data_IF_234728614974
#
_entry.id   IF_234728614974
#
_cell.length_a   1.000
_cell.length_b   1.000
_cell.length_c   1.000
_cell.angle_alpha   90.00
_cell.angle_beta   90.00
_cell.angle_gamma   90.00
#
_symmetry.space_group_name_H-M   'P 1'
#
loop_
_entity.id
_entity.type
_entity.pdbx_description
1 polymer ?
#
# COMPACT_ATOMS: atom_id res chain seq x y z
N UNK A 1 -5.36 24.56 -8.14
CA UNK A 1 -5.50 23.30 -7.86
C UNK A 1 -7.51 23.60 -7.77
N UNK A 2 -8.13 23.00 -8.55
CA UNK A 2 -8.96 22.57 -8.26
C UNK A 2 -9.67 21.81 -6.88
N UNK A 3 -10.74 21.89 -6.69
CA UNK A 3 -11.01 20.79 -5.03
C UNK A 3 -10.94 19.66 -5.37
N UNK A 4 -11.31 19.06 -6.58
CA UNK A 4 -10.98 17.41 -6.74
C UNK A 4 -9.35 16.91 -7.25
N UNK A 5 -8.77 18.17 -8.14
CA UNK A 5 -7.29 18.04 -8.24
C UNK A 5 -6.48 18.06 -6.24
N UNK A 6 -7.18 18.96 -5.81
CA UNK A 6 -6.48 19.16 -4.22
C UNK A 6 -7.20 17.54 -3.87
N UNK A 7 -8.36 17.19 -3.45
CA UNK A 7 -8.54 15.68 -3.23
C UNK A 7 -7.50 14.98 -3.54
N UNK A 8 -7.67 15.04 -4.53
CA UNK A 8 -6.76 13.84 -5.58
C UNK A 8 -5.27 13.84 -5.06
N UNK A 9 -4.37 15.22 -4.71
CA UNK A 9 -3.36 15.20 -4.48
C UNK A 9 -3.25 14.69 -3.14
N UNK A 10 -3.89 14.89 -1.67
CA UNK A 10 -4.54 14.67 -0.74
C UNK A 10 -4.42 13.35 -0.47
N UNK A 11 -5.30 12.66 -1.37
CA UNK A 11 -5.92 11.24 -1.44
C UNK A 11 -4.32 10.36 -1.67
N UNK A 12 -3.29 10.50 -2.47
CA UNK A 12 -2.18 10.35 -3.04
C UNK A 12 -1.46 10.10 -1.47
N UNK A 13 -1.29 11.65 -1.03
CA UNK A 13 -0.19 11.70 -0.26
C UNK A 13 -0.53 10.73 1.04
N UNK A 14 -1.81 10.62 1.29
CA UNK A 14 -2.36 9.88 2.26
C UNK A 14 -1.83 8.46 1.95
N UNK A 15 -2.25 7.81 1.15
CA UNK A 15 -1.51 6.19 0.58
C UNK A 15 -0.55 5.97 0.68
N UNK A 16 0.62 7.31 0.28
CA UNK A 16 1.96 7.24 0.70
C UNK A 16 2.69 7.05 2.59
N UNK A 17 1.61 7.81 2.89
CA UNK A 17 1.43 7.83 4.18
C UNK A 17 1.35 5.95 4.79
N UNK A 18 -0.15 5.34 4.85
CA UNK A 18 -0.47 4.39 4.66
C UNK A 18 0.41 2.87 4.29
N UNK A 19 1.09 3.43 3.52
CA UNK A 19 2.26 2.55 2.93
C UNK A 19 3.76 2.10 3.48
N UNK A 20 3.62 3.52 4.25
CA UNK A 20 4.77 3.34 4.97
C UNK A 20 4.37 2.41 6.70
N UNK A 21 3.34 3.18 7.29
CA UNK A 21 2.93 2.80 8.59
C UNK A 21 2.55 1.13 7.78
N UNK A 22 1.51 0.72 7.34
CA UNK A 22 1.26 -0.87 7.26
C UNK A 22 3.20 -1.41 7.32
N UNK A 23 3.65 -1.09 5.88
CA UNK A 23 5.38 -1.81 5.91
C UNK A 23 5.97 -1.99 7.78
N UNK A 24 6.15 -0.79 8.46
CA UNK A 24 6.53 -0.76 9.23
C UNK A 24 5.84 -1.86 10.51
N UNK A 25 4.15 -1.89 10.61
CA UNK A 25 4.00 -2.70 11.24
C UNK A 25 3.68 -4.08 10.69
N UNK A 26 3.68 -4.45 9.24
CA UNK A 26 3.81 -5.67 9.11
C UNK A 26 5.12 -6.38 9.31
N UNK A 27 6.38 -5.43 9.78
CA UNK A 27 7.65 -5.69 9.36
C UNK A 27 7.64 -6.05 11.28
N UNK A 28 7.17 -5.27 12.16
CA UNK A 28 7.02 -5.56 13.52
C UNK A 28 6.79 -6.72 14.18
N UNK A 29 5.16 -7.12 13.51
CA UNK A 29 4.30 -8.39 13.56
C UNK A 29 5.04 -9.70 12.97
N UNK A 30 5.64 -9.60 11.96
CA UNK A 30 6.95 -10.47 11.17
C UNK A 30 7.98 -10.83 12.26
N UNK A 31 8.25 -9.93 12.81
CA UNK A 31 9.59 -10.44 13.81
C UNK A 31 8.77 -10.96 15.30
N UNK A 32 7.58 -10.06 16.12
CA UNK A 32 6.95 -10.98 16.99
C UNK A 32 6.77 -12.40 16.43
N UNK A 33 6.00 -12.50 15.58
CA UNK A 33 5.46 -13.97 14.94
C UNK A 33 6.74 -15.42 14.92
N UNK A 34 7.90 -14.59 14.29
CA UNK A 34 9.09 -15.32 14.50
C UNK A 34 9.86 -15.70 15.84
N UNK A 35 9.64 -14.69 16.62
CA UNK A 35 10.50 -15.16 17.63
C UNK A 35 9.78 -15.05 19.15
N UNK A 36 8.78 -14.82 19.23
CA UNK A 36 8.00 -15.26 20.18
C UNK A 36 7.08 -16.10 20.30
N UNK A 37 6.68 -16.93 18.94
CA UNK A 37 6.01 -18.07 18.03
C UNK A 37 4.23 -17.97 18.64
N UNK A 38 4.19 -17.28 18.23
CA UNK A 38 2.51 -16.20 18.62
C UNK A 38 1.86 -16.43 17.64
N UNK A 39 1.26 -17.64 17.81
CA UNK A 39 -0.38 -17.62 16.49
C UNK A 39 -0.94 -16.37 16.14
N UNK A 40 -0.92 -15.72 17.59
CA UNK A 40 -1.91 -14.07 16.82
C UNK A 40 -1.40 -13.22 16.37
N UNK A 41 -0.29 -13.03 16.60
CA UNK A 41 0.71 -12.32 15.24
C UNK A 41 0.98 -12.43 14.03
N UNK A 42 0.80 -14.07 13.70
CA UNK A 42 0.59 -14.57 12.36
C UNK A 42 -0.90 -13.95 11.62
N UNK A 43 -1.84 -13.96 12.13
CA UNK A 43 -2.94 -13.19 11.42
C UNK A 43 -2.73 -11.26 11.38
N UNK A 44 -2.09 -10.58 12.44
CA UNK A 44 -1.75 -9.85 12.37
C UNK A 44 -0.84 -9.38 11.10
N UNK A 45 0.60 -9.96 10.85
CA UNK A 45 1.11 -10.42 9.31
C UNK A 45 0.27 -10.51 8.31
N UNK A 46 -0.78 -11.32 8.33
CA UNK A 46 -1.33 -11.38 6.82
C UNK A 46 -2.36 -10.59 7.02
N UNK A 47 -2.89 -9.34 7.97
CA UNK A 47 -3.40 -8.34 8.01
C UNK A 47 -3.02 -7.24 7.46
N UNK A 48 -1.95 -6.76 8.05
CA UNK A 48 -0.94 -5.89 7.24
C UNK A 48 -0.33 -6.25 6.02
N UNK A 49 -0.08 -7.53 5.79
CA UNK A 49 0.43 -7.80 4.06
C UNK A 49 -0.73 -7.39 3.42
N UNK A 50 -2.00 -7.87 3.79
CA UNK A 50 -3.51 -7.61 3.06
C UNK A 50 -3.82 -6.09 2.59
N UNK A 51 -3.12 -5.38 3.64
CA UNK A 51 -3.17 -3.69 3.48
C UNK A 51 -2.52 -3.21 2.75
N UNK A 52 -1.11 -3.44 3.21
CA UNK A 52 0.20 -3.08 2.31
C UNK A 52 -0.39 -3.07 0.87
N UNK A 53 -0.61 -4.36 0.06
CA UNK A 53 -1.01 -5.01 -1.23
C UNK A 53 -2.14 -3.84 -1.51
N UNK A 54 -3.27 -3.91 -1.21
CA UNK A 54 -3.95 -2.63 -1.41
C UNK A 54 -3.95 -1.05 -1.45
N UNK A 55 -2.76 -0.80 -0.56
CA UNK A 55 -2.16 0.59 -0.81
C UNK A 55 -1.33 0.71 -1.90
N UNK A 56 -0.68 -0.46 -2.49
CA UNK A 56 0.43 -0.22 -3.47
C UNK A 56 -0.04 -0.51 -4.63
N UNK A 57 -1.38 -1.49 -5.06
CA UNK A 57 -2.26 -1.40 -6.05
C UNK A 57 -2.81 0.30 -6.58
N UNK A 58 -3.40 0.73 -5.16
CA UNK A 58 -3.55 2.33 -5.64
C UNK A 58 -2.74 3.55 -5.47
N UNK A 59 -1.46 2.76 -5.32
CA UNK A 59 -0.34 3.76 -5.80
C UNK A 59 -0.07 4.03 -7.28
N UNK A 60 -0.45 2.71 -8.08
CA UNK A 60 -0.48 2.74 -8.90
C UNK A 60 -1.45 2.88 -9.87
N UNK A 61 -2.68 3.27 -8.81
CA UNK A 61 -3.55 3.95 -9.86
C UNK A 61 -3.06 5.35 -9.87
N UNK A 62 -2.41 5.78 -9.20
CA UNK A 62 -2.20 7.39 -8.86
C UNK A 62 -0.89 7.75 -10.05
N UNK A 63 -0.63 6.81 -10.54
CA UNK A 63 0.84 6.47 -11.31
C UNK A 63 0.07 6.67 -12.52
N UNK A 64 -1.21 5.89 -13.07
CA UNK A 64 -2.02 6.21 -14.26
C UNK A 64 -2.92 8.17 -14.64
N UNK A 65 -2.73 8.27 -13.33
CA UNK A 65 -3.46 9.46 -13.13
C UNK A 65 -2.59 10.65 -13.28
N UNK A 66 -1.44 10.25 -12.97
CA UNK A 66 -0.07 11.56 -13.80
C UNK A 66 0.23 11.22 -14.88
N UNK A 67 -0.11 10.40 -15.48
CA UNK A 67 0.36 9.29 -16.64
C UNK A 67 -0.74 9.98 -17.78
N UNK A 68 -2.44 10.67 -17.48
CA UNK A 68 -3.32 10.34 -18.16
C UNK A 68 -3.58 9.42 -18.25
N UNK A 69 -3.47 8.32 -17.91
CA UNK A 69 -4.34 7.01 -18.17
C UNK A 69 -5.79 6.73 -17.59
N UNK A 70 -6.43 5.98 -18.31
CA UNK A 70 -7.83 5.60 -17.38
C UNK A 70 -7.54 4.95 -15.81
N UNK A 71 -8.62 4.98 -14.87
CA UNK A 71 -8.31 4.59 -13.76
C UNK A 71 -8.63 2.80 -14.01
N UNK A 72 -9.65 2.15 -15.32
CA UNK A 72 -9.07 1.21 -15.48
C UNK A 72 -7.74 0.33 -16.06
N UNK A 73 -6.72 1.06 -16.37
CA UNK A 73 -5.97 1.13 -17.14
C UNK A 73 -5.17 -0.14 -16.16
N UNK A 74 -4.07 -1.13 -16.67
CA UNK A 74 -3.21 -1.96 -15.85
C UNK A 74 -2.37 -0.95 -15.30
N UNK A 75 -2.13 -0.39 -14.47
CA UNK A 75 -1.09 0.49 -13.66
C UNK A 75 0.87 -0.62 -13.84
N UNK A 76 2.02 0.10 -14.29
CA UNK A 76 3.19 -0.20 -14.74
C UNK A 76 3.78 -1.08 -13.35
N UNK A 77 3.46 -1.58 -12.86
CA UNK A 77 4.00 -2.31 -11.96
C UNK A 77 5.19 -2.94 -12.33
N UNK A 78 6.51 -2.05 -11.71
CA UNK A 78 7.83 -2.50 -12.41
C UNK A 78 7.71 -3.98 -12.12
N UNK A 79 8.37 -4.95 -12.42
CA UNK A 79 8.55 -6.22 -12.70
C UNK A 79 8.80 -6.74 -11.27
N UNK A 80 7.96 -7.25 -10.51
CA UNK A 80 8.48 -7.37 -8.93
C UNK A 80 8.76 -9.28 -9.52
N UNK A 81 10.17 -9.71 -9.41
CA UNK A 81 10.81 -10.80 -9.34
C UNK A 81 10.84 -11.08 -8.18
N UNK A 82 9.92 -12.06 -7.87
CA UNK A 82 9.37 -13.10 -6.91
C UNK A 82 10.44 -14.09 -6.39
#
# INVERSE_FOLDING_TARGET
>A
MNYEQQFLKDFSEWIEQQVKISDLAMKAAKKIAKEDHKPEAEDAVIRYESRLDAYRFLQGKFENYKNGKDFHDMPDFETKTY
#
